data_IF_189588937369
#
_entry.id   IF_189588937369
#
_cell.length_a   1.000
_cell.length_b   1.000
_cell.length_c   1.000
_cell.angle_alpha   90.00
_cell.angle_beta   90.00
_cell.angle_gamma   90.00
#
_symmetry.space_group_name_H-M   'P 1'
#
loop_
_entity.id
_entity.type
_entity.pdbx_description
1 polymer ?
#
# COMPACT_ATOMS: atom_id res chain seq x y z
N UNK A 1 -42.85 -33.77 -52.74
CA UNK A 1 -43.32 -34.41 -51.55
C UNK A 1 -43.14 -34.82 -50.33
N UNK A 2 -43.65 -34.74 -48.86
CA UNK A 2 -44.86 -34.67 -48.56
C UNK A 2 -44.83 -34.16 -47.27
N UNK A 3 -45.29 -32.95 -46.18
CA UNK A 3 -46.37 -31.96 -46.30
C UNK A 3 -46.60 -31.69 -44.84
N UNK A 4 -47.02 -30.15 -45.23
CA UNK A 4 -48.05 -29.75 -44.16
C UNK A 4 -48.00 -30.08 -42.43
N UNK A 5 -47.30 -29.60 -41.35
CA UNK A 5 -47.74 -28.54 -40.33
C UNK A 5 -49.11 -28.28 -40.14
N UNK A 6 -48.88 -27.12 -38.58
CA UNK A 6 -49.95 -27.81 -37.86
C UNK A 6 -49.21 -26.84 -36.35
N UNK A 7 -49.10 -26.07 -35.66
CA UNK A 7 -50.33 -24.69 -35.45
C UNK A 7 -50.30 -23.30 -35.10
N UNK A 8 -50.81 -22.28 -35.70
CA UNK A 8 -50.76 -20.99 -34.79
C UNK A 8 -52.19 -20.71 -34.25
N UNK A 9 -52.55 -19.93 -33.32
CA UNK A 9 -52.22 -18.49 -32.64
C UNK A 9 -52.83 -18.50 -31.64
N UNK A 10 -52.52 -17.15 -30.19
CA UNK A 10 -51.56 -15.79 -30.74
C UNK A 10 -51.00 -16.22 -29.04
N UNK A 11 -50.64 -14.95 -28.82
CA UNK A 11 -50.51 -13.26 -29.17
C UNK A 11 -49.40 -12.91 -28.19
N UNK A 12 -48.62 -11.58 -28.11
CA UNK A 12 -49.39 -10.75 -28.90
C UNK A 12 -49.65 -9.20 -27.94
N UNK A 13 -48.62 -9.02 -26.98
CA UNK A 13 -48.35 -7.87 -26.43
C UNK A 13 -46.91 -7.42 -25.76
N UNK A 14 -45.75 -7.28 -26.16
CA UNK A 14 -45.67 -5.78 -26.37
C UNK A 14 -45.13 -4.69 -25.50
N UNK A 15 -43.86 -4.40 -24.85
CA UNK A 15 -43.25 -3.20 -25.00
C UNK A 15 -42.15 -2.78 -25.51
N UNK A 16 -41.46 -1.83 -25.85
CA UNK A 16 -40.14 -1.28 -26.17
C UNK A 16 -39.30 -1.06 -25.04
N UNK A 17 -37.79 -1.29 -25.33
CA UNK A 17 -36.95 -0.65 -24.74
C UNK A 17 -35.95 -0.81 -25.83
N UNK A 18 -35.93 0.70 -26.21
CA UNK A 18 -34.65 0.91 -27.20
C UNK A 18 -33.78 1.86 -26.34
N UNK A 19 -32.63 1.05 -25.82
CA UNK A 19 -31.22 1.75 -25.43
C UNK A 19 -30.39 0.78 -26.02
N UNK A 20 -29.82 1.49 -26.96
CA UNK A 20 -28.58 0.82 -27.73
C UNK A 20 -26.97 0.45 -27.80
N UNK A 21 -27.15 -0.71 -26.99
CA UNK A 21 -26.06 -1.27 -26.69
C UNK A 21 -24.80 -1.24 -27.64
N UNK A 22 -24.39 -0.40 -28.71
CA UNK A 22 -23.60 0.19 -29.66
C UNK A 22 -22.54 -0.68 -29.54
N UNK A 23 -22.31 -2.10 -29.47
CA UNK A 23 -21.37 -2.57 -30.04
C UNK A 23 -20.29 -2.30 -31.10
N UNK A 24 -19.45 -1.40 -31.09
CA UNK A 24 -18.56 -1.08 -31.88
C UNK A 24 -17.34 -2.17 -31.78
N UNK A 25 -17.43 -3.02 -32.51
CA UNK A 25 -16.03 -4.10 -32.79
C UNK A 25 -15.48 -3.18 -33.33
N UNK A 26 -14.05 -3.47 -33.26
CA UNK A 26 -12.87 -2.80 -33.42
C UNK A 26 -12.60 -3.03 -34.98
N UNK A 27 -12.81 -2.01 -35.87
CA UNK A 27 -12.20 -2.07 -37.29
C UNK A 27 -11.29 -1.25 -37.10
N UNK A 28 -9.85 -2.31 -37.50
CA UNK A 28 -8.73 -2.10 -38.48
C UNK A 28 -9.04 -1.24 -39.85
N UNK A 29 -8.80 -0.14 -39.58
CA UNK A 29 -8.20 0.39 -40.94
C UNK A 29 -6.58 0.82 -40.99
N UNK A 30 -6.21 0.59 -42.42
CA UNK A 30 -5.10 0.65 -42.94
C UNK A 30 -4.06 1.94 -42.47
N UNK A 31 -4.59 2.73 -41.09
CA UNK A 31 -3.67 3.76 -41.24
C UNK A 31 -3.98 4.35 -39.40
N UNK A 32 -3.75 3.10 -38.97
CA UNK A 32 -3.47 3.02 -37.50
C UNK A 32 -3.86 4.13 -36.36
N UNK A 33 -4.83 5.21 -36.45
CA UNK A 33 -5.21 6.26 -36.01
C UNK A 33 -6.01 5.35 -34.93
N UNK A 34 -5.18 5.28 -33.58
CA UNK A 34 -6.31 4.58 -32.14
C UNK A 34 -6.88 5.92 -31.57
N UNK A 35 -7.94 6.26 -31.98
CA UNK A 35 -8.96 7.25 -31.95
C UNK A 35 -9.20 7.49 -30.16
N UNK A 36 -8.37 7.76 -29.00
CA UNK A 36 -8.77 7.59 -27.58
C UNK A 36 -9.97 9.14 -27.72
N UNK A 37 -11.34 8.08 -27.23
CA UNK A 37 -11.68 9.00 -26.61
C UNK A 37 -12.01 9.91 -25.33
N UNK A 38 -11.30 10.77 -25.68
CA UNK A 38 -10.96 12.57 -24.41
C UNK A 38 -12.40 11.89 -23.61
N UNK A 39 -12.76 11.47 -22.91
CA UNK A 39 -13.70 11.24 -21.83
C UNK A 39 -13.52 12.24 -20.64
N UNK A 40 -14.48 13.28 -21.41
CA UNK A 40 -14.36 14.62 -20.15
C UNK A 40 -15.19 14.30 -19.19
N UNK A 41 -14.26 13.97 -18.29
CA UNK A 41 -15.31 13.37 -16.62
C UNK A 41 -15.65 14.73 -15.86
N UNK A 42 -16.61 15.10 -16.57
CA UNK A 42 -17.95 15.80 -15.83
C UNK A 42 -17.63 15.34 -14.16
N UNK A 43 -16.73 15.44 -13.29
CA UNK A 43 -17.14 14.75 -11.86
C UNK A 43 -18.22 15.58 -11.51
N UNK A 44 -19.13 14.57 -11.84
CA UNK A 44 -20.39 14.10 -10.75
C UNK A 44 -20.15 14.17 -9.14
N UNK A 45 -20.22 15.84 -8.84
CA UNK A 45 -20.24 15.99 -7.19
C UNK A 45 -20.64 15.42 -5.68
N UNK A 46 -19.61 14.49 -5.25
CA UNK A 46 -20.26 13.54 -4.78
C UNK A 46 -21.25 13.96 -3.59
N UNK A 47 -22.34 13.44 -3.79
CA UNK A 47 -23.44 13.60 -3.08
C UNK A 47 -23.49 13.21 -1.68
N UNK A 48 -22.78 11.96 -1.75
CA UNK A 48 -23.01 11.11 -0.41
C UNK A 48 -22.69 11.95 1.08
N UNK A 49 -22.35 11.38 2.15
CA UNK A 49 -22.25 11.67 3.31
C UNK A 49 -20.34 12.09 3.20
N UNK A 50 -19.97 13.53 3.87
CA UNK A 50 -18.66 13.26 3.63
C UNK A 50 -17.83 12.65 5.16
N UNK A 51 -16.41 11.63 4.81
CA UNK A 51 -16.51 10.43 5.65
C UNK A 51 -15.41 11.43 6.87
N UNK A 52 -15.86 11.68 8.16
CA UNK A 52 -14.92 12.21 8.98
C UNK A 52 -13.18 11.28 9.28
N UNK A 53 -13.56 9.96 9.36
CA UNK A 53 -12.36 9.01 9.35
C UNK A 53 -12.10 9.09 7.78
N UNK A 54 -10.86 8.59 7.37
CA UNK A 54 -10.44 8.52 6.21
C UNK A 54 -8.85 7.84 6.16
N UNK A 55 -8.95 5.91 5.86
CA UNK A 55 -7.90 5.47 6.22
C UNK A 55 -7.88 5.21 4.48
N UNK A 56 -6.53 5.38 4.13
CA UNK A 56 -5.67 5.51 2.75
C UNK A 56 -4.66 4.14 2.72
N UNK A 57 -4.88 2.98 2.42
CA UNK A 57 -3.95 2.08 2.56
C UNK A 57 -3.00 1.67 1.14
N UNK A 58 -1.91 1.48 1.00
CA UNK A 58 -1.22 1.37 0.13
C UNK A 58 -0.48 0.27 0.35
N UNK A 59 -0.56 -0.86 -0.40
CA UNK A 59 0.85 -2.28 -1.28
C UNK A 59 1.89 -1.25 -2.16
N UNK A 60 3.27 -0.89 -1.60
CA UNK A 60 4.23 -1.13 -2.51
C UNK A 60 4.23 -1.99 -3.75
N UNK A 61 4.13 -1.69 -5.05
CA UNK A 61 4.31 -2.62 -6.03
C UNK A 61 3.58 -3.76 -5.66
N UNK A 62 1.88 -3.66 -4.70
CA UNK A 62 0.87 -4.53 -4.77
C UNK A 62 -0.19 -4.24 -5.64
N UNK A 63 -0.26 -5.32 -6.88
CA UNK A 63 -1.08 -5.53 -7.90
C UNK A 63 -1.97 -6.85 -7.85
N UNK A 64 -2.89 -7.21 -9.02
CA UNK A 64 -3.60 -8.03 -8.85
C UNK A 64 -2.96 -9.49 -8.43
N UNK A 65 -1.43 -9.83 -9.51
CA UNK A 65 -0.91 -10.97 -9.02
C UNK A 65 -0.62 -11.34 -7.18
N UNK A 66 -0.04 -9.96 -6.87
CA UNK A 66 0.56 -10.00 -5.41
C UNK A 66 -0.96 -10.37 -4.46
N UNK A 67 -2.02 -9.69 -4.48
CA UNK A 67 -3.56 -10.28 -4.39
C UNK A 67 -3.66 -11.74 -4.35
N UNK A 68 -3.79 -11.74 -6.03
CA UNK A 68 -4.35 -13.29 -6.03
C UNK A 68 -3.34 -14.55 -5.58
N UNK A 69 -2.11 -14.21 -5.69
CA UNK A 69 -1.11 -15.25 -5.01
C UNK A 69 -1.05 -15.57 -3.84
N UNK A 70 -2.02 -14.26 -2.83
CA UNK A 70 -1.77 -14.46 -1.36
C UNK A 70 -2.90 -15.04 -1.62
N UNK A 71 -4.69 -15.08 -1.77
CA UNK A 71 -5.56 -16.15 -2.05
C UNK A 71 -5.61 -17.44 -1.95
N UNK A 72 -4.85 -17.70 -3.17
CA UNK A 72 -4.85 -18.84 -3.93
C UNK A 72 -3.82 -19.82 -2.69
N UNK A 73 -3.06 -19.14 -2.54
CA UNK A 73 -2.24 -19.78 -1.35
C UNK A 73 -2.79 -19.76 -0.12
N UNK A 74 -4.19 -19.10 0.93
CA UNK A 74 -4.58 -19.58 1.71
C UNK A 74 -5.24 -20.47 1.06
N UNK A 75 -6.10 -20.42 -0.03
CA UNK A 75 -7.01 -21.73 -0.87
C UNK A 75 -6.46 -22.77 -0.38
N UNK A 76 -5.08 -23.02 -0.79
CA UNK A 76 -4.37 -24.28 -0.68
C UNK A 76 -4.08 -24.84 0.35
N UNK A 77 -3.80 -23.67 1.06
CA UNK A 77 -3.36 -23.89 2.66
C UNK A 77 -4.70 -24.49 3.47
N UNK A 78 -6.08 -24.15 2.99
CA UNK A 78 -7.15 -24.88 3.33
C UNK A 78 -8.10 -26.16 3.01
N UNK A 79 -7.25 -26.47 1.79
CA UNK A 79 -7.75 -27.14 1.28
C UNK A 79 -7.38 -28.65 1.33
N UNK A 80 -7.61 -29.49 2.52
CA UNK A 80 -6.84 -30.69 3.59
C UNK A 80 -7.57 -31.68 2.97
N UNK A 81 -8.70 -31.83 1.80
CA UNK A 81 -10.01 -33.09 1.11
C UNK A 81 -8.96 -33.79 1.10
N UNK A 82 -7.80 -33.65 0.60
CA UNK A 82 -6.88 -35.21 -0.27
C UNK A 82 -7.38 -35.18 -1.38
N UNK A 83 -8.29 -34.56 -2.42
CA UNK A 83 -8.76 -34.79 -3.96
C UNK A 83 -8.43 -34.07 -5.13
N UNK A 84 -8.67 -34.13 -5.67
CA UNK A 84 -8.40 -33.18 -6.93
C UNK A 84 -9.62 -32.11 -7.71
N UNK A 85 -9.98 -31.57 -6.81
CA UNK A 85 -10.82 -30.68 -6.22
C UNK A 85 -11.05 -29.97 -5.43
N UNK A 86 -10.64 -28.43 -6.06
CA UNK A 86 -10.50 -27.27 -5.31
C UNK A 86 -11.81 -26.61 -4.22
N UNK A 87 -11.72 -27.06 -3.16
CA UNK A 87 -13.14 -26.77 -2.29
C UNK A 87 -12.99 -25.49 -1.56
N UNK A 88 -11.69 -25.07 -0.76
CA UNK A 88 -11.39 -23.65 -0.22
C UNK A 88 -11.07 -22.92 -1.45
N UNK A 89 -11.92 -21.59 -1.35
CA UNK A 89 -11.56 -20.11 -1.56
C UNK A 89 -11.59 -19.44 -0.64
N UNK A 90 -10.37 -18.69 -0.29
CA UNK A 90 -10.03 -17.59 1.22
C UNK A 90 -9.31 -16.32 0.37
N UNK A 91 -10.49 -15.51 0.68
CA UNK A 91 -10.21 -13.74 0.15
C UNK A 91 -9.96 -12.68 1.29
N UNK A 92 -8.42 -11.63 0.36
CA UNK A 92 -8.72 -10.84 1.70
C UNK A 92 -9.70 -10.20 1.63
N UNK A 93 -9.57 -9.58 2.96
CA UNK A 93 -10.43 -8.90 3.23
C UNK A 93 -11.33 -7.74 2.56
N UNK A 94 -10.00 -6.46 2.45
CA UNK A 94 -10.34 -5.67 1.16
C UNK A 94 -11.02 -5.91 -0.50
N UNK A 95 -10.79 -7.25 -0.86
CA UNK A 95 -11.68 -7.59 -1.63
C UNK A 95 -12.73 -8.28 -2.03
N UNK A 96 -13.49 -7.71 -0.35
CA UNK A 96 -15.13 -7.41 -0.24
C UNK A 96 -15.61 -6.67 -0.50
N UNK A 97 -14.71 -5.68 -0.60
CA UNK A 97 -15.29 -3.77 -0.52
C UNK A 97 -16.57 -3.72 -2.04
N UNK A 98 -17.71 -3.06 -1.05
CA UNK A 98 -18.72 -2.64 -2.15
C UNK A 98 -18.47 -1.85 -3.38
N UNK A 99 -16.78 -1.07 -3.89
CA UNK A 99 -16.43 -0.78 -4.93
C UNK A 99 -15.08 -1.48 -5.21
N UNK A 100 -14.93 -1.66 -6.64
CA UNK A 100 -13.70 -2.29 -7.11
C UNK A 100 -13.19 -1.59 -8.05
N UNK A 101 -12.04 -1.09 -9.00
CA UNK A 101 -11.79 -0.51 -10.28
C UNK A 101 -10.37 -1.18 -10.26
N UNK A 102 -9.84 -0.27 -11.60
CA UNK A 102 -8.33 0.08 -12.06
C UNK A 102 -8.08 0.83 -12.45
N UNK A 103 -6.83 1.22 -11.66
CA UNK A 103 -6.08 2.82 -12.28
C UNK A 103 -5.04 2.31 -13.06
N UNK A 104 -4.71 3.33 -13.63
CA UNK A 104 -3.19 3.23 -14.88
C UNK A 104 -2.16 3.99 -13.69
N UNK A 105 -1.54 3.68 -13.76
CA UNK A 105 -0.12 4.08 -12.71
C UNK A 105 1.06 4.77 -13.25
N UNK A 106 1.43 5.49 -14.47
CA UNK A 106 2.29 6.03 -15.35
C UNK A 106 2.68 7.24 -14.91
N UNK A 107 3.97 7.97 -15.23
CA UNK A 107 4.04 9.36 -14.71
C UNK A 107 4.74 10.12 -15.71
N UNK A 108 5.25 11.10 -15.30
CA UNK A 108 5.28 11.88 -16.57
C UNK A 108 6.39 11.62 -17.26
N UNK A 109 7.31 9.92 -17.57
CA UNK A 109 7.98 9.93 -18.64
C UNK A 109 7.88 8.49 -18.51
N UNK A 110 7.31 7.68 -17.93
CA UNK A 110 7.73 6.18 -18.05
C UNK A 110 6.30 5.54 -17.34
N UNK A 111 5.86 4.33 -18.36
CA UNK A 111 4.81 3.64 -18.42
C UNK A 111 5.11 2.86 -17.18
N UNK A 112 6.40 2.55 -16.65
CA UNK A 112 6.98 2.12 -15.14
C UNK A 112 7.29 3.38 -14.42
N UNK A 113 6.33 3.71 -13.86
CA UNK A 113 6.71 4.71 -12.89
C UNK A 113 7.41 3.71 -11.60
N UNK A 114 7.60 4.64 -10.73
CA UNK A 114 8.33 4.38 -9.33
C UNK A 114 7.29 5.35 -8.09
N UNK A 115 7.41 4.25 -6.90
CA UNK A 115 6.82 4.88 -5.88
C UNK A 115 6.74 6.57 -5.33
N UNK A 116 7.46 7.29 -5.50
CA UNK A 116 7.71 8.26 -5.59
C UNK A 116 6.42 9.27 -6.82
N UNK A 117 6.78 9.14 -7.37
CA UNK A 117 5.74 9.54 -8.76
C UNK A 117 4.21 9.08 -8.36
N UNK A 118 4.30 8.02 -8.52
CA UNK A 118 2.57 7.38 -7.77
C UNK A 118 1.99 7.63 -6.52
N UNK A 119 3.06 7.74 -5.67
CA UNK A 119 2.73 8.20 -4.55
C UNK A 119 1.95 10.04 -4.43
N UNK A 120 2.63 10.52 -5.01
CA UNK A 120 2.62 12.08 -5.61
C UNK A 120 1.37 12.20 -6.19
N UNK A 121 0.56 11.52 -7.08
CA UNK A 121 -0.16 11.41 -7.96
C UNK A 121 -1.27 10.30 -6.87
N UNK A 122 -1.35 9.85 -5.84
CA UNK A 122 -2.45 9.49 -4.84
C UNK A 122 -2.55 10.69 -3.86
N UNK A 123 -1.55 11.28 -3.80
CA UNK A 123 -1.69 12.27 -2.31
C UNK A 123 -2.02 13.57 -3.23
N UNK A 124 -1.41 14.20 -4.11
CA UNK A 124 -2.24 15.58 -4.81
C UNK A 124 -2.89 15.17 -6.15
N UNK A 125 -3.19 14.51 -6.43
CA UNK A 125 -3.73 14.40 -8.05
C UNK A 125 -3.03 14.48 -9.50
N UNK A 126 -1.86 15.09 -9.36
CA UNK A 126 -0.77 15.26 -10.21
C UNK A 126 0.17 14.44 -10.22
N UNK A 127 0.65 14.27 -11.95
CA UNK A 127 1.74 13.84 -12.17
C UNK A 127 3.06 14.22 -12.04
N UNK A 128 3.84 13.37 -11.95
CA UNK A 128 5.46 14.18 -11.71
C UNK A 128 6.17 13.04 -12.49
N UNK A 129 8.06 13.13 -12.64
CA UNK A 129 8.70 12.44 -12.64
C UNK A 129 9.21 11.71 -11.84
N UNK A 130 9.42 10.17 -12.28
CA UNK A 130 9.97 9.12 -11.53
C UNK A 130 11.01 9.78 -10.00
N UNK A 131 11.09 9.23 -9.14
CA UNK A 131 11.87 9.74 -7.89
C UNK A 131 11.69 11.27 -7.40
N UNK A 132 10.66 11.89 -7.98
CA UNK A 132 10.17 13.00 -7.08
C UNK A 132 9.20 13.05 -6.51
N UNK A 133 9.13 13.85 -5.35
CA UNK A 133 8.21 13.94 -4.20
C UNK A 133 7.41 15.27 -4.25
N UNK A 134 5.82 15.56 -4.50
CA UNK A 134 5.15 16.51 -4.75
C UNK A 134 5.80 18.02 -5.59
N UNK A 135 6.07 17.83 -6.61
CA UNK A 135 6.86 18.72 -7.07
C UNK A 135 6.18 18.98 -8.58
N UNK A 136 6.29 20.04 -9.45
CA UNK A 136 6.44 19.47 -10.93
C UNK A 136 7.24 19.68 -11.78
N UNK A 137 7.55 19.13 -12.68
CA UNK A 137 8.39 18.65 -13.45
C UNK A 137 9.73 19.62 -13.85
N UNK A 138 9.13 21.02 -13.75
CA UNK A 138 10.58 22.14 -13.31
C UNK A 138 11.00 21.95 -12.07
N UNK A 139 10.62 21.33 -10.74
CA UNK A 139 10.74 21.40 -9.67
C UNK A 139 10.91 22.58 -9.26
N UNK A 140 9.71 23.48 -9.38
CA UNK A 140 9.69 25.58 -9.10
C UNK A 140 8.40 24.99 -8.69
N UNK A 141 7.64 24.38 -8.73
CA UNK A 141 5.86 24.64 -8.37
C UNK A 141 5.78 23.30 -6.71
N UNK A 142 5.60 23.65 -6.05
CA UNK A 142 5.25 22.19 -4.47
C UNK A 142 3.58 22.25 -5.30
N UNK A 143 3.35 20.74 -4.82
CA UNK A 143 2.15 20.42 -5.00
C UNK A 143 1.05 19.98 -3.44
N UNK A 144 0.07 21.12 -3.17
CA UNK A 144 -0.60 20.30 -1.64
C UNK A 144 -0.94 19.28 -2.23
N UNK A 145 -0.87 18.54 -0.75
CA UNK A 145 -1.01 17.05 -0.68
C UNK A 145 -2.32 17.26 -0.16
N UNK A 146 -3.71 15.60 0.06
CA UNK A 146 -4.78 15.37 0.48
C UNK A 146 -4.17 15.89 2.13
N UNK A 147 -3.34 15.52 2.67
CA UNK A 147 -2.95 15.77 3.84
C UNK A 147 -3.06 17.09 4.32
N UNK A 148 -2.42 17.72 3.93
CA UNK A 148 -2.03 19.09 4.37
C UNK A 148 -3.63 19.77 4.24
N UNK A 149 -4.13 19.59 2.64
CA UNK A 149 -5.69 19.56 2.53
C UNK A 149 -6.61 19.78 4.28
N UNK A 150 -6.57 18.49 4.70
CA UNK A 150 -7.23 17.84 5.89
C UNK A 150 -7.21 18.34 7.19
N UNK A 151 -5.50 18.30 7.63
CA UNK A 151 -5.10 19.31 8.14
C UNK A 151 -5.43 20.57 9.02
N UNK A 152 -5.16 21.01 7.82
CA UNK A 152 -5.02 23.15 7.40
C UNK A 152 -6.67 23.45 7.02
N UNK A 153 -7.34 22.65 6.38
CA UNK A 153 -8.29 23.86 5.45
C UNK A 153 -9.54 23.40 6.23
N UNK A 154 -9.33 21.64 7.13
CA UNK A 154 -10.46 20.94 8.06
C UNK A 154 -10.37 20.90 9.56
N UNK A 155 -8.85 21.02 10.04
CA UNK A 155 -8.41 21.09 11.41
C UNK A 155 -8.80 19.22 11.69
N UNK A 156 -8.53 18.18 10.56
CA UNK A 156 -8.38 16.46 10.94
C UNK A 156 -6.92 16.29 11.22
N UNK A 157 -6.85 15.52 12.63
CA UNK A 157 -5.54 14.76 12.88
C UNK A 157 -5.32 14.56 11.79
N UNK A 158 -3.86 14.19 11.67
CA UNK A 158 -3.21 13.32 10.55
C UNK A 158 -2.31 12.36 10.93
N UNK A 159 -2.23 11.23 10.49
CA UNK A 159 -1.47 9.44 10.78
C UNK A 159 -0.74 9.48 9.67
N UNK A 160 0.39 8.91 9.63
CA UNK A 160 1.25 8.50 8.97
C UNK A 160 1.91 7.06 8.73
N UNK A 161 1.45 6.10 8.75
CA UNK A 161 1.99 4.83 8.85
C UNK A 161 3.39 3.71 7.78
N UNK A 162 3.91 3.76 8.60
CA UNK A 162 5.15 2.33 7.26
C UNK A 162 5.57 1.51 8.07
N UNK A 163 5.62 0.36 7.13
CA UNK A 163 6.19 -1.04 7.19
C UNK A 163 7.33 -0.50 6.65
N UNK A 164 8.33 0.34 6.12
CA UNK A 164 9.36 0.54 5.74
C UNK A 164 10.03 2.04 6.50
N UNK A 165 11.09 3.06 5.83
CA UNK A 165 11.44 4.38 6.87
C UNK A 165 10.06 5.47 6.81
N UNK A 166 10.21 5.71 7.80
CA UNK A 166 9.08 7.23 7.59
C UNK A 166 9.24 7.85 6.76
N UNK A 167 10.73 8.10 6.18
CA UNK A 167 11.22 9.35 5.18
C UNK A 167 11.46 8.28 3.83
N UNK A 168 10.87 7.62 3.40
CA UNK A 168 10.14 6.24 2.31
C UNK A 168 9.90 7.84 1.14
N UNK A 169 10.03 7.26 -0.29
CA UNK A 169 8.73 7.96 -1.41
C UNK A 169 7.49 8.18 -0.89
N UNK A 170 6.95 6.69 -0.53
CA UNK A 170 5.49 6.44 -0.59
C UNK A 170 5.12 7.23 0.87
N UNK A 171 5.14 7.93 2.20
CA UNK A 171 5.12 8.07 3.10
C UNK A 171 5.47 9.93 2.58
N UNK A 172 6.76 10.33 2.23
CA UNK A 172 6.90 11.29 2.08
C UNK A 172 6.19 12.00 1.18
N UNK A 173 5.06 11.52 0.34
CA UNK A 173 4.40 11.55 -0.43
C UNK A 173 3.15 12.47 -0.06
N UNK A 174 3.08 12.20 1.33
CA UNK A 174 1.48 12.72 2.15
C UNK A 174 2.27 13.63 3.22
N UNK A 175 3.25 14.43 2.90
CA UNK A 175 3.97 15.54 3.82
C UNK A 175 5.23 16.63 3.27
N UNK A 176 5.80 15.88 2.53
CA UNK A 176 6.71 16.81 1.78
C UNK A 176 7.33 17.17 0.32
N UNK A 177 8.26 17.86 0.20
CA UNK A 177 8.03 18.55 -1.50
C UNK A 177 9.58 18.74 -1.81
N UNK A 178 10.56 17.36 -2.48
CA UNK A 178 11.46 17.18 -2.99
C UNK A 178 11.66 17.02 -4.66
N UNK A 179 12.36 17.48 -5.08
CA UNK A 179 13.16 17.24 -6.20
C UNK A 179 13.45 15.85 -6.07
N UNK A 180 13.75 15.55 -5.18
CA UNK A 180 14.17 13.49 -5.00
C UNK A 180 13.79 13.10 -3.92
N UNK A 181 13.11 11.73 -4.11
CA UNK A 181 13.09 10.96 -3.19
C UNK A 181 14.41 10.71 -1.76
N UNK A 182 15.73 10.75 -2.53
CA UNK A 182 17.08 10.69 -1.82
C UNK A 182 17.25 12.03 -0.85
N UNK A 183 16.35 12.90 -0.83
CA UNK A 183 16.66 14.36 0.11
C UNK A 183 16.17 13.40 1.48
N UNK A 184 16.75 12.53 1.79
CA UNK A 184 15.90 11.53 3.13
C UNK A 184 16.19 12.55 4.52
N UNK A 185 17.32 13.88 4.78
CA UNK A 185 17.07 14.39 5.77
C UNK A 185 16.07 15.37 5.31
N UNK A 186 16.29 15.99 4.50
CA UNK A 186 15.62 17.25 4.08
C UNK A 186 13.75 16.80 4.23
N UNK A 187 13.40 15.98 3.71
CA UNK A 187 11.84 15.12 3.64
C UNK A 187 11.71 14.97 5.35
N UNK A 188 13.23 14.34 6.20
CA UNK A 188 13.07 14.27 7.30
C UNK A 188 12.87 15.81 8.48
N UNK A 189 13.19 16.64 7.65
CA UNK A 189 12.99 18.04 8.33
C UNK A 189 11.41 18.62 7.83
N UNK A 190 10.89 18.35 6.83
CA UNK A 190 9.71 18.43 6.65
C UNK A 190 8.37 17.87 7.24
N UNK A 191 8.67 16.56 7.53
CA UNK A 191 8.24 16.16 8.67
C UNK A 191 7.84 16.17 9.84
N UNK A 192 8.82 16.75 10.34
CA UNK A 192 8.65 17.29 11.37
C UNK A 192 7.95 18.70 11.31
N UNK A 193 8.13 19.71 10.47
CA UNK A 193 7.76 20.79 10.38
C UNK A 193 6.14 20.99 9.99
N UNK A 194 5.65 19.72 9.29
CA UNK A 194 4.45 19.49 9.20
C UNK A 194 3.05 19.61 10.26
N UNK A 195 3.72 20.01 11.46
CA UNK A 195 2.67 19.26 12.63
C UNK A 195 2.00 18.46 12.52
N UNK A 196 2.14 17.29 12.03
CA UNK A 196 1.28 16.21 11.68
C UNK A 196 1.18 15.23 13.07
N UNK A 197 0.24 14.81 13.39
CA UNK A 197 -0.32 14.27 14.51
C UNK A 197 0.51 12.69 15.01
N UNK A 198 0.62 12.03 13.96
CA UNK A 198 1.33 10.69 14.49
C UNK A 198 2.16 9.90 13.47
N UNK A 199 3.33 9.81 13.35
CA UNK A 199 3.76 9.00 12.61
C UNK A 199 4.46 7.68 12.92
N UNK A 200 4.20 6.47 12.18
CA UNK A 200 4.63 4.96 12.82
C UNK A 200 5.14 4.47 11.90
N UNK A 201 6.38 3.26 12.69
CA UNK A 201 7.10 2.70 11.34
C UNK A 201 8.74 2.24 11.28
N UNK A 202 9.45 2.34 10.64
CA UNK A 202 10.54 2.42 10.48
C UNK A 202 11.38 3.53 10.67
N UNK A 203 12.11 2.97 10.54
CA UNK A 203 13.32 4.46 11.30
C UNK A 203 13.59 5.17 10.07
N UNK A 204 14.21 6.63 10.93
CA UNK A 204 14.37 7.60 9.29
C UNK A 204 15.66 7.72 9.00
N UNK A 205 15.73 7.60 7.55
CA UNK A 205 17.03 6.92 7.03
C UNK A 205 17.86 8.42 6.78
N UNK A 206 19.32 8.42 7.08
CA UNK A 206 20.47 9.66 7.09
C UNK A 206 20.16 10.58 8.48
N UNK A 207 19.03 9.75 9.29
CA UNK A 207 19.05 10.86 11.01
C UNK A 207 19.85 12.36 10.92
N UNK A 208 21.46 11.95 11.01
CA UNK A 208 21.87 12.76 11.05
C UNK A 208 22.78 13.68 9.79
N UNK A 209 22.12 13.30 8.95
CA UNK A 209 22.54 13.85 7.41
C UNK A 209 23.08 12.75 7.05
N UNK A 210 23.67 12.72 5.54
CA UNK A 210 24.27 11.96 4.71
C UNK A 210 25.52 11.48 4.85
N UNK A 211 26.42 12.49 5.56
CA UNK A 211 27.79 12.31 5.98
C UNK A 211 27.59 11.93 7.71
N UNK A 212 26.44 12.17 8.27
CA UNK A 212 26.72 12.38 9.97
C UNK A 212 27.26 13.48 10.06
N UNK A 213 27.43 14.65 9.91
CA UNK A 213 27.58 15.64 9.91
C UNK A 213 26.34 16.90 10.12
N UNK A 214 25.01 16.98 10.62
CA UNK A 214 23.95 17.60 10.68
C UNK A 214 23.54 16.88 12.28
N UNK A 215 23.00 17.87 13.23
CA UNK A 215 21.98 17.27 13.82
C UNK A 215 20.64 16.17 13.74
N UNK A 216 21.05 15.55 14.48
CA UNK A 216 19.89 14.26 14.84
C UNK A 216 18.25 14.45 14.58
N UNK A 217 17.51 14.21 13.56
CA UNK A 217 16.11 14.43 13.46
C UNK A 217 15.45 14.19 14.22
N UNK A 218 15.85 13.37 15.31
CA UNK A 218 14.72 12.82 16.27
C UNK A 218 14.84 13.63 17.74
N UNK A 219 16.12 14.27 18.10
CA UNK A 219 16.80 15.65 18.86
C UNK A 219 16.51 16.83 18.09
N UNK A 220 15.20 17.06 16.34
CA UNK A 220 14.79 17.83 16.11
C UNK A 220 13.07 18.22 16.57
N UNK A 221 12.81 16.48 16.47
CA UNK A 221 11.26 16.38 16.69
C UNK A 221 10.59 16.48 17.84
N UNK A 222 11.55 16.11 18.97
CA UNK A 222 11.79 16.49 20.43
C UNK A 222 11.34 17.85 20.16
N UNK A 223 12.27 18.82 20.16
CA UNK A 223 12.33 20.31 20.21
C UNK A 223 11.14 21.05 19.11
N UNK A 224 10.32 20.35 18.77
CA UNK A 224 9.42 20.55 17.94
C UNK A 224 7.86 19.79 18.56
N UNK A 225 8.05 19.67 19.90
CA UNK A 225 7.17 19.27 20.19
C UNK A 225 6.41 17.60 19.98
N UNK A 226 6.83 16.49 19.36
CA UNK A 226 6.62 15.01 19.49
C UNK A 226 7.24 14.05 20.38
N UNK A 227 6.40 13.44 20.85
CA UNK A 227 6.73 12.41 21.75
C UNK A 227 7.85 10.97 20.35
N UNK A 228 9.01 11.32 20.70
CA UNK A 228 9.39 10.51 19.80
C UNK A 228 9.69 9.08 20.77
N UNK A 229 9.54 7.79 20.37
CA UNK A 229 9.30 6.46 20.97
C UNK A 229 10.00 5.45 20.42
N UNK A 230 10.80 5.06 21.03
CA UNK A 230 11.71 3.67 20.53
C UNK A 230 11.32 2.67 20.70
N UNK A 231 9.95 2.37 21.61
CA UNK A 231 10.15 1.08 22.35
C UNK A 231 8.37 0.79 22.24
N UNK A 232 8.05 -0.63 22.15
CA UNK A 232 6.75 -0.56 21.86
C UNK A 232 6.03 -0.89 23.27
N UNK A 233 6.78 -0.75 24.65
CA UNK A 233 6.70 -0.54 26.02
C UNK A 233 6.17 0.81 26.00
N UNK A 234 7.02 1.83 25.52
CA UNK A 234 6.60 3.47 25.69
C UNK A 234 5.39 3.68 24.91
N UNK A 235 5.21 2.85 23.49
CA UNK A 235 4.01 3.02 22.55
C UNK A 235 2.84 2.95 22.99
N UNK A 236 2.77 1.84 23.75
CA UNK A 236 1.06 1.30 24.73
C UNK A 236 1.28 2.20 25.75
N UNK A 237 1.98 3.10 25.99
CA UNK A 237 1.25 4.13 26.74
C UNK A 237 1.06 5.32 26.19
N UNK A 238 1.48 5.46 25.10
CA UNK A 238 0.76 6.97 24.78
C UNK A 238 -0.63 6.98 24.42
N UNK A 239 -1.61 8.05 24.33
CA UNK A 239 -2.81 8.57 24.15
C UNK A 239 -3.23 9.66 23.37
N UNK A 240 -4.35 9.84 22.91
CA UNK A 240 -4.48 10.41 22.44
C UNK A 240 -4.16 12.48 22.91
N UNK A 241 -4.00 12.35 24.26
CA UNK A 241 -3.71 13.13 25.49
C UNK A 241 -2.43 14.09 24.73
N UNK A 242 -1.47 13.36 24.75
CA UNK A 242 -0.26 13.58 24.82
C UNK A 242 0.66 14.31 23.90
N UNK A 243 -0.44 14.55 22.92
CA UNK A 243 0.30 14.93 21.57
C UNK A 243 0.64 14.64 20.52
N UNK A 244 1.53 15.21 19.73
CA UNK A 244 2.16 14.60 18.53
C UNK A 244 2.97 13.33 18.79
N UNK A 245 3.23 12.13 17.83
CA UNK A 245 4.09 11.54 18.30
C UNK A 245 5.01 10.63 17.28
N UNK A 246 6.23 10.60 17.05
CA UNK A 246 6.62 9.57 16.37
C UNK A 246 7.36 7.96 16.90
N UNK A 247 6.57 7.34 16.35
CA UNK A 247 7.23 5.91 16.71
C UNK A 247 7.81 4.88 15.81
N UNK A 248 9.51 4.78 16.36
CA UNK A 248 9.87 4.18 15.33
C UNK A 248 10.21 2.54 15.94
N UNK A 249 9.54 1.06 15.14
CA UNK A 249 10.08 0.12 15.88
C UNK A 249 11.00 -0.41 16.13
N UNK A 250 10.62 -1.56 17.77
CA UNK A 250 11.56 -1.50 18.60
C UNK A 250 13.11 -2.68 18.07
N UNK A 251 12.32 -3.25 16.85
CA UNK A 251 13.14 -4.14 16.30
C UNK A 251 13.11 -3.99 14.99
N UNK A 252 14.17 -3.15 14.13
CA UNK A 252 14.45 -2.58 12.57
C UNK A 252 15.11 -3.58 12.01
N UNK A 253 14.93 -3.72 10.72
CA UNK A 253 15.89 -4.61 10.03
C UNK A 253 16.50 -4.40 8.90
N UNK A 254 16.80 -4.54 7.80
CA UNK A 254 17.26 -4.46 6.65
C UNK A 254 16.87 -3.04 6.18
N UNK A 255 17.88 -2.16 6.23
CA UNK A 255 17.45 -0.36 5.55
C UNK A 255 17.00 0.36 6.76
N UNK A 256 17.12 0.06 8.06
CA UNK A 256 15.89 0.50 8.93
C UNK A 256 14.59 0.44 8.94
N UNK A 257 13.96 -0.44 8.42
CA UNK A 257 12.62 -0.96 8.29
C UNK A 257 12.24 -1.70 9.19
N UNK A 258 10.91 -2.16 9.21
CA UNK A 258 10.50 -2.97 10.34
C UNK A 258 10.81 -4.45 9.58
N UNK A 259 10.87 -5.57 10.46
CA UNK A 259 10.72 -6.58 10.04
C UNK A 259 9.95 -6.88 9.10
N UNK A 260 10.44 -7.64 7.92
CA UNK A 260 9.28 -8.52 6.65
C UNK A 260 8.53 -9.17 7.61
N UNK A 261 7.12 -9.43 7.09
CA UNK A 261 6.04 -10.18 8.42
C UNK A 261 6.50 -12.03 8.47
N UNK A 262 7.09 -12.42 7.67
CA UNK A 262 7.81 -13.95 7.86
C UNK A 262 8.92 -13.94 8.56
N UNK A 263 9.89 -12.72 9.05
CA UNK A 263 11.05 -12.64 9.71
C UNK A 263 10.26 -11.92 11.32
N UNK A 264 9.66 -11.57 11.22
CA UNK A 264 9.20 -10.58 12.34
C UNK A 264 8.63 -11.66 13.53
N UNK A 265 9.18 -11.74 15.14
CA UNK A 265 9.12 -12.18 15.91
C UNK A 265 7.62 -12.26 16.59
N UNK A 266 7.43 -12.98 17.65
CA UNK A 266 6.01 -12.57 18.22
C UNK A 266 6.01 -11.51 19.37
N UNK A 267 6.92 -11.04 20.14
CA UNK A 267 7.18 -10.11 20.65
C UNK A 267 7.50 -8.62 19.89
N UNK A 268 7.48 -8.69 18.55
CA UNK A 268 7.40 -7.23 17.73
C UNK A 268 6.34 -7.05 17.32
N UNK A 269 5.72 -5.63 17.34
CA UNK A 269 4.23 -5.22 16.60
C UNK A 269 4.36 -5.47 15.15
N UNK A 270 2.99 -5.49 14.47
CA UNK A 270 2.43 -6.02 12.96
C UNK A 270 2.29 -4.50 12.81
N UNK A 271 2.74 -4.34 11.26
CA UNK A 271 1.71 -3.13 10.63
C UNK A 271 0.33 -2.96 11.41
N UNK A 272 -0.14 -4.06 11.74
CA UNK A 272 -1.57 -3.88 12.28
C UNK A 272 -1.59 -3.28 13.87
N UNK A 273 -0.79 -3.00 14.11
CA UNK A 273 -0.40 -2.97 15.76
C UNK A 273 -0.15 -0.88 15.90
N UNK A 274 0.58 -0.66 14.73
CA UNK A 274 1.14 0.78 14.46
C UNK A 274 -0.72 1.67 14.22
N UNK A 275 -1.48 0.41 12.86
CA UNK A 275 -2.87 1.11 12.67
C UNK A 275 -3.51 1.15 13.89
N UNK A 276 -3.81 0.20 15.30
CA UNK A 276 -4.46 -0.19 15.96
C UNK A 276 -3.67 1.66 17.11
N UNK A 277 -3.03 1.82 17.42
CA UNK A 277 -2.30 2.69 18.00
C UNK A 277 -2.46 4.13 17.48
N UNK A 278 -2.24 3.95 16.55
CA UNK A 278 -2.81 5.13 15.40
C UNK A 278 -4.04 5.60 15.23
N UNK A 279 -5.08 4.99 15.78
CA UNK A 279 -6.83 5.02 15.88
C UNK A 279 -7.07 5.34 17.05
N UNK A 280 -6.20 4.57 18.17
CA UNK A 280 -6.41 5.35 19.62
C UNK A 280 -6.22 7.06 19.59
N UNK A 281 -4.76 7.40 19.13
CA UNK A 281 -3.77 8.64 19.47
C UNK A 281 -4.14 9.85 18.60
N UNK A 282 -5.18 9.23 17.25
CA UNK A 282 -6.12 10.10 16.31
C UNK A 282 -6.97 10.57 16.63
N UNK A 283 -7.46 9.59 18.25
CA UNK A 283 -9.07 10.17 18.29
C UNK A 283 -9.52 11.78 18.80
N UNK A 284 -10.45 11.95 18.18
CA UNK A 284 -10.90 13.34 18.23
C UNK A 284 -12.42 14.03 17.80
N UNK A 285 -12.92 15.12 18.15
CA UNK A 285 -13.76 15.42 17.06
C UNK A 285 -14.18 16.24 15.79
N UNK A 286 -13.34 16.20 15.44
CA UNK A 286 -13.05 17.20 13.88
C UNK A 286 -12.60 15.73 13.30
N UNK A 287 -12.10 14.55 12.92
CA UNK A 287 -12.10 13.34 12.24
C UNK A 287 -10.58 13.38 12.21
N UNK A 288 -9.71 12.24 11.58
CA UNK A 288 -8.47 12.04 10.72
C UNK A 288 -8.22 11.29 9.84
N UNK A 289 -6.97 11.79 8.81
CA UNK A 289 -6.54 10.76 7.70
C UNK A 289 -5.46 10.29 8.53
N UNK A 290 -5.13 8.64 8.19
CA UNK A 290 -4.30 8.10 8.15
C UNK A 290 -3.65 7.36 6.83
N UNK A 291 -2.69 7.13 6.38
CA UNK A 291 -2.08 7.02 5.27
C UNK A 291 -1.38 5.73 6.10
N UNK A 292 -1.62 4.78 4.98
CA UNK A 292 -0.63 3.07 6.07
C UNK A 292 -0.01 2.47 4.98
N UNK A 293 1.49 2.17 4.63
CA UNK A 293 2.06 1.59 3.83
C UNK A 293 2.76 0.22 4.25
N UNK A 294 1.92 -0.84 3.23
CA UNK A 294 2.65 -2.32 3.49
C UNK A 294 4.20 -2.72 2.60
N UNK A 295 5.36 -1.41 2.83
CA UNK A 295 6.07 -0.75 1.78
C UNK A 295 7.02 -2.44 1.82
N UNK A 296 7.01 -3.76 2.34
CA UNK A 296 7.82 -4.53 1.92
C UNK A 296 7.17 -5.68 1.08
N UNK A 297 6.02 -5.28 0.42
CA UNK A 297 5.50 -5.74 -0.63
C UNK A 297 6.09 -6.22 -1.59
N UNK A 298 6.60 -4.72 -1.89
CA UNK A 298 7.74 -4.32 -3.37
C UNK A 298 8.63 -5.14 -3.19
N UNK A 299 9.71 -4.80 -1.65
CA UNK A 299 11.02 -5.28 -1.81
C UNK A 299 11.09 -6.22 -1.71
N UNK A 300 10.24 -7.04 -1.63
CA UNK A 300 9.89 -8.59 -1.31
C UNK A 300 9.99 -9.17 -3.03
N UNK A 301 8.62 -8.33 -3.30
CA UNK A 301 8.64 -8.78 -5.26
C UNK A 301 10.20 -8.43 -5.97
N UNK A 302 10.54 -7.37 -5.52
CA UNK A 302 12.25 -6.77 -6.18
C UNK A 302 13.49 -7.62 -5.84
N UNK A 303 13.07 -8.51 -4.50
CA UNK A 303 14.16 -10.04 -4.65
C UNK A 303 13.59 -11.09 -5.37
N UNK A 304 12.52 -11.06 -5.66
CA UNK A 304 11.43 -12.47 -6.13
C UNK A 304 11.55 -13.77 -5.04
N UNK A 305 10.88 -12.81 -4.22
CA UNK A 305 10.64 -13.34 -2.69
C UNK A 305 9.34 -14.15 -2.69
N UNK A 306 8.54 -14.72 -3.40
CA UNK A 306 6.80 -15.03 -2.91
C UNK A 306 6.69 -15.45 -1.99
N UNK A 307 7.24 -16.17 -0.82
CA UNK A 307 6.89 -16.18 0.63
C UNK A 307 7.08 -14.85 1.08
N UNK A 308 7.77 -14.28 1.33
CA UNK A 308 7.84 -12.74 2.14
C UNK A 308 6.69 -12.20 1.23
N UNK A 309 6.25 -11.72 -0.17
CA UNK A 309 5.72 -11.18 -1.03
C UNK A 309 4.09 -11.38 -0.23
N UNK A 310 3.91 -13.07 -0.16
CA UNK A 310 2.29 -13.50 0.40
C UNK A 310 2.70 -12.68 2.01
N UNK A 311 3.56 -12.85 2.58
CA UNK A 311 3.51 -12.48 4.06
C UNK A 311 3.01 -11.16 4.48
N UNK A 312 3.44 -10.21 3.95
CA UNK A 312 3.76 -9.18 3.61
C UNK A 312 2.19 -8.18 3.37
N UNK A 313 2.13 -8.59 1.75
CA UNK A 313 0.76 -8.79 1.74
C UNK A 313 -0.75 -9.04 2.56
N UNK A 314 -0.22 -10.42 3.84
CA UNK A 314 -0.94 -10.30 4.81
C UNK A 314 -1.26 -9.37 5.81
N UNK A 315 0.39 -9.12 6.13
CA UNK A 315 0.41 -7.81 7.12
C UNK A 315 -0.36 -6.73 6.67
N UNK A 316 -0.74 -6.21 5.36
CA UNK A 316 -1.11 -5.11 4.74
C UNK A 316 -2.82 -5.57 4.81
N UNK A 317 -3.35 -6.42 4.70
CA UNK A 317 -4.47 -7.08 5.03
C UNK A 317 -5.07 -7.36 7.08
N UNK A 318 -3.81 -7.24 7.93
CA UNK A 318 -4.35 -7.28 9.14
C UNK A 318 -4.21 -5.81 9.43
N UNK A 319 -3.37 -4.92 8.69
CA UNK A 319 -3.63 -3.35 9.27
C UNK A 319 -5.15 -2.97 8.58
N UNK A 320 -5.50 -3.51 7.26
CA UNK A 320 -6.80 -3.14 6.80
C UNK A 320 -7.86 -3.74 7.94
N UNK A 321 -7.87 -4.63 8.13
CA UNK A 321 -8.65 -5.29 9.21
C UNK A 321 -9.11 -4.63 10.72
N UNK A 322 -7.77 -3.45 11.05
CA UNK A 322 -8.14 -2.66 12.21
C UNK A 322 -9.14 -1.39 11.61
N UNK A 323 -8.73 -1.08 10.39
CA UNK A 323 -9.92 0.08 9.98
C UNK A 323 -11.20 -0.59 9.70
N UNK A 324 -11.20 -1.95 9.68
CA UNK A 324 -12.46 -2.06 9.09
C UNK A 324 -13.49 -2.90 10.66
N UNK A 325 -12.21 -3.32 11.42
CA UNK A 325 -13.21 -3.04 12.76
C UNK A 325 -13.46 -2.08 13.52
N UNK A 326 -13.18 -0.59 13.16
CA UNK A 326 -13.63 0.61 13.31
C UNK A 326 -14.49 0.92 12.14
N UNK A 327 -14.46 1.01 11.11
CA UNK A 327 -15.57 1.21 10.07
C UNK A 327 -16.80 0.65 10.76
N UNK A 328 -16.87 -0.96 10.99
CA UNK A 328 -17.85 -1.40 11.84
C UNK A 328 -18.57 -0.72 12.91
N UNK A 329 -17.82 0.36 13.49
CA UNK A 329 -18.47 1.16 14.59
C UNK A 329 -18.77 2.45 14.27
N UNK A 330 -18.31 2.92 12.96
CA UNK A 330 -18.93 4.38 12.82
C UNK A 330 -18.94 4.33 11.09
N UNK A 331 -19.56 3.59 10.45
CA UNK A 331 -20.04 3.21 9.12
C UNK A 331 -20.77 4.21 8.10
N UNK A 332 -21.26 5.12 8.83
CA UNK A 332 -21.79 6.45 8.24
C UNK A 332 -20.82 7.62 7.88
N UNK A 333 -19.62 6.70 8.63
CA UNK A 333 -18.60 8.46 8.73
C UNK A 333 -17.14 7.93 8.58
N UNK A 334 -16.64 6.31 8.02
CA UNK A 334 -15.67 6.09 7.44
C UNK A 334 -15.62 5.67 6.19
N UNK A 335 -14.78 6.47 5.79
CA UNK A 335 -13.46 5.43 4.44
C UNK A 335 -12.49 4.58 4.18
N UNK A 336 -12.69 3.69 3.92
CA UNK A 336 -11.28 2.95 4.03
C UNK A 336 -11.52 2.83 1.80
N UNK A 337 -10.03 3.23 1.36
CA UNK A 337 -9.23 2.95 0.58
C UNK A 337 -8.06 2.25 0.30
N UNK A 338 -7.96 1.09 -0.78
CA UNK A 338 -6.62 -0.18 -0.84
C UNK A 338 -6.40 0.44 -2.18
N UNK A 339 -5.08 0.35 -2.53
CA UNK A 339 -4.65 0.27 -3.28
C UNK A 339 -3.41 -0.69 -3.35
N UNK A 340 -2.79 -0.34 -4.84
CA UNK A 340 -1.11 -0.45 -4.79
C UNK A 340 -0.86 1.04 -5.70
N UNK A 341 0.10 1.05 -5.87
CA UNK A 341 1.16 2.41 -5.81
C UNK A 341 1.44 1.78 -7.69
N UNK A 342 2.27 0.57 -8.04
CA UNK A 342 2.88 -0.02 -9.22
C UNK A 342 2.37 -1.47 -9.31
N UNK A 343 3.31 -2.07 -9.98
CA UNK A 343 3.13 -3.52 -9.71
C UNK A 343 4.40 -3.78 -9.57
N UNK A 344 5.43 -4.80 -9.16
CA UNK A 344 6.93 -5.17 -8.89
C UNK A 344 7.25 -6.54 -9.01
N UNK A 345 7.66 -6.75 -10.47
CA UNK A 345 8.44 -8.25 -10.46
C UNK A 345 7.85 -8.87 -11.34
N UNK A 346 6.69 -8.47 -12.00
CA UNK A 346 6.11 -9.54 -13.15
C UNK A 346 5.43 -10.50 -12.63
N UNK A 347 4.49 -10.47 -10.99
CA UNK A 347 4.33 -11.61 -10.94
C UNK A 347 3.55 -12.67 -11.97
N UNK A 348 3.90 -13.93 -11.52
CA UNK A 348 3.04 -14.83 -12.57
C UNK A 348 2.60 -15.92 -11.64
N UNK A 349 1.44 -16.19 -11.93
CA UNK A 349 0.86 -17.62 -11.12
C UNK A 349 0.86 -18.95 -12.36
N UNK A 350 2.29 -19.36 -12.06
CA UNK A 350 2.25 -20.84 -12.51
C UNK A 350 2.99 -20.58 -13.88
N UNK A 351 3.83 -21.48 -14.72
CA UNK A 351 4.88 -21.30 -15.88
C UNK A 351 5.27 -22.76 -16.46
N UNK A 352 5.72 -22.40 -17.98
CA UNK A 352 5.91 -23.55 -18.35
C UNK A 352 6.76 -24.64 -17.69
N UNK A 353 7.13 -24.73 -17.12
CA UNK A 353 7.54 -25.74 -15.92
C UNK A 353 6.83 -26.35 -15.00
N UNK A 354 5.72 -25.73 -14.61
CA UNK A 354 5.16 -26.28 -13.59
C UNK A 354 3.67 -27.05 -14.29
N UNK A 355 3.63 -26.34 -15.47
CA UNK A 355 2.23 -26.85 -16.58
C UNK A 355 1.03 -25.89 -15.96
N UNK A 356 0.29 -26.31 -15.48
CA UNK A 356 -0.94 -25.84 -14.21
C UNK A 356 -0.85 -26.20 -13.44
N UNK A 357 0.36 -26.55 -12.59
CA UNK A 357 0.36 -26.36 -11.15
C UNK A 357 0.99 -25.17 -10.57
N UNK A 358 1.00 -24.61 -9.22
CA UNK A 358 1.41 -23.75 -8.47
C UNK A 358 2.38 -24.38 -7.23
N UNK A 359 1.77 -25.57 -6.83
CA UNK A 359 2.85 -25.60 -6.10
C UNK A 359 2.49 -25.43 -4.11
N UNK A 360 1.75 -23.90 -4.07
CA UNK A 360 1.90 -22.91 -3.59
C UNK A 360 2.26 -23.45 -1.83
N UNK A 361 1.20 -24.74 -1.66
CA UNK A 361 2.32 -25.28 -0.17
C UNK A 361 3.09 -25.36 0.06
N UNK A 362 4.16 -25.47 -0.54
CA UNK A 362 5.74 -25.55 -0.64
C UNK A 362 6.13 -24.44 0.03
N UNK A 363 5.49 -22.69 -0.18
CA UNK A 363 5.84 -21.92 0.91
C UNK A 363 5.53 -21.87 2.29
N UNK A 364 4.55 -22.19 2.94
CA UNK A 364 4.71 -22.90 4.33
C UNK A 364 6.03 -23.07 4.64
N UNK A 365 6.81 -23.71 4.07
CA UNK A 365 8.09 -24.05 4.59
C UNK A 365 9.16 -22.88 4.64
N UNK A 366 8.95 -21.63 4.30
CA UNK A 366 10.15 -20.68 4.10
C UNK A 366 9.97 -20.02 5.24
N UNK A 367 11.01 -20.04 6.31
CA UNK A 367 10.81 -19.39 7.58
C UNK A 367 11.41 -17.78 8.01
N UNK A 368 11.83 -17.72 6.78
CA UNK A 368 12.77 -16.29 6.49
C UNK A 368 12.33 -15.88 5.35
N UNK A 369 12.62 -14.60 5.61
CA UNK A 369 12.65 -13.86 4.04
C UNK A 369 14.20 -13.72 3.41
N UNK A 370 14.50 -13.93 2.13
CA UNK A 370 15.54 -13.88 1.59
C UNK A 370 16.85 -12.77 1.79
N UNK A 371 16.44 -11.95 2.29
CA UNK A 371 17.22 -11.06 2.76
C UNK A 371 17.44 -11.35 4.42
N UNK A 372 17.15 -11.90 5.33
CA UNK A 372 17.32 -12.52 6.30
C UNK A 372 17.99 -13.96 6.33
N UNK A 373 17.92 -14.41 5.48
CA UNK A 373 18.90 -16.32 5.09
C UNK A 373 19.85 -15.41 4.58
N UNK A 374 19.86 -14.58 3.71
CA UNK A 374 21.53 -13.99 3.13
C UNK A 374 22.45 -13.49 3.84
N UNK A 375 21.53 -12.78 4.74
CA UNK A 375 22.70 -12.11 6.08
C UNK A 375 22.93 -12.72 6.94
N UNK A 376 22.22 -14.15 7.53
CA UNK A 376 22.35 -15.40 8.55
C UNK A 376 23.45 -15.91 7.89
N UNK A 377 23.86 -15.98 6.46
CA UNK A 377 24.59 -17.17 5.76
C UNK A 377 25.86 -16.25 5.54
N UNK A 378 26.07 -15.26 5.12
CA UNK A 378 27.29 -14.13 5.77
C UNK A 378 27.40 -13.70 6.73
N UNK A 379 26.92 -14.22 7.89
CA UNK A 379 27.24 -13.90 9.42
C UNK A 379 27.95 -15.34 9.82
N UNK A 380 27.22 -16.35 9.01
CA UNK A 380 28.16 -17.90 9.34
C UNK A 380 29.69 -17.80 8.81
N UNK A 381 29.68 -17.09 7.68
CA UNK A 381 30.41 -17.50 6.69
C UNK A 381 31.75 -16.86 7.38
N UNK A 382 31.45 -15.83 7.77
CA UNK A 382 32.12 -14.43 8.46
C UNK A 382 32.90 -15.20 9.56
N UNK A 383 32.08 -15.97 10.56
CA UNK A 383 32.51 -16.41 12.06
C UNK A 383 33.65 -17.70 11.58
N UNK A 384 33.60 -18.26 10.62
CA UNK A 384 34.54 -19.75 9.99
C UNK A 384 35.46 -19.05 9.66
N UNK A 385 35.39 -18.15 8.91
CA UNK A 385 36.76 -17.37 8.16
C UNK A 385 37.46 -16.96 9.28
N UNK A 386 36.80 -16.57 10.65
CA UNK A 386 37.57 -15.82 11.58
C UNK A 386 38.26 -17.05 12.69
N UNK A 387 37.09 -18.53 12.84
CA UNK A 387 38.24 -19.42 13.22
C UNK A 387 38.83 -19.71 12.42
N UNK A 388 39.07 -20.08 11.25
CA UNK A 388 39.91 -20.69 10.71
C UNK A 388 41.68 -19.70 10.42
N UNK A 389 41.71 -18.34 11.19
CA UNK A 389 42.49 -17.30 11.21
C UNK A 389 42.93 -17.55 12.84
N UNK A 390 42.70 -18.81 13.05
CA UNK A 390 43.05 -18.67 14.65
C UNK A 390 43.98 -20.14 14.90
#
# INVERSE_FOLDING_TARGET
>A
MNTIAKRLSAAAAALVIAAGSVYTGVCLTQNGTVSAAETTAASSAYKGKKPKYIFMFIGDGMSYPQIQVTQDYYSAMRDDNNNDILEANSYLNFTHFEATGSAVTYDSSSFCPDSASTATSLSTGYKTYSGTINMDETYTTSYETIAEKLKDQMGYKVGIVSSVNLNHATPAAYYAHQASRNSYYEIGLELIDSDFDYFAGGGLKQADGKNGDRKNLYDLAEKNGYNVIMTQDEAEKLTAKDGKAIIIGETLADSDALSYANDRKTDEWALSDYVEKGIEVLDNDKGFFMMVEGGKIDWACHANDAGSTIADTVALGGAVNKAIEFYNQHPDETLIVVTGDHETGGLTIGYAGTNYDTFLTNLKNQKLSYANLTATMLQSTRKTTQALKM
#
